data_IF_368976416671
#
_entry.id   IF_368976416671
#
_cell.length_a   1.000
_cell.length_b   1.000
_cell.length_c   1.000
_cell.angle_alpha   90.00
_cell.angle_beta   90.00
_cell.angle_gamma   90.00
#
_symmetry.space_group_name_H-M   'P 1'
#
loop_
_entity.id
_entity.type
_entity.pdbx_description
1 polymer ?
#
# COMPACT_ATOMS: atom_id res chain seq x y z
N UNK A 1 -6.01 50.17 -11.91
CA UNK A 1 -7.28 49.28 -12.05
C UNK A 1 -7.21 48.31 -13.37
N UNK A 2 -6.87 47.29 -12.88
CA UNK A 2 -6.27 46.30 -14.26
C UNK A 2 -7.41 44.66 -13.81
N UNK A 3 -8.57 45.44 -15.02
CA UNK A 3 -9.39 44.08 -15.00
C UNK A 3 -9.23 42.54 -15.72
N UNK A 4 -9.75 41.44 -15.45
CA UNK A 4 -9.85 40.47 -15.69
C UNK A 4 -10.32 40.02 -17.05
N UNK A 5 -10.22 39.36 -17.62
CA UNK A 5 -10.59 38.71 -18.51
C UNK A 5 -9.90 36.81 -18.99
N UNK A 6 -11.25 35.80 -18.68
CA UNK A 6 -10.76 34.50 -18.90
C UNK A 6 -10.85 34.05 -20.36
N UNK A 7 -10.14 33.37 -21.48
CA UNK A 7 -10.15 33.25 -22.58
C UNK A 7 -10.89 31.31 -22.53
N UNK A 8 -12.01 30.94 -22.48
CA UNK A 8 -12.59 30.81 -23.32
C UNK A 8 -11.98 29.35 -24.48
N UNK A 9 -12.43 28.42 -24.00
CA UNK A 9 -12.92 26.67 -25.27
C UNK A 9 -12.27 25.66 -25.70
N UNK A 10 -11.57 25.29 -25.36
CA UNK A 10 -10.70 23.88 -25.99
C UNK A 10 -11.85 22.61 -26.24
N UNK A 11 -12.64 22.94 -27.44
CA UNK A 11 -13.39 21.94 -27.35
C UNK A 11 -12.45 20.27 -28.19
N UNK A 12 -12.97 19.22 -27.70
CA UNK A 12 -12.80 18.16 -28.30
C UNK A 12 -13.42 16.75 -28.64
N UNK A 13 -14.07 17.11 -30.09
CA UNK A 13 -15.32 16.04 -30.26
C UNK A 13 -14.29 14.92 -31.07
N UNK A 14 -14.35 13.52 -30.46
CA UNK A 14 -14.45 12.49 -31.70
C UNK A 14 -15.05 11.48 -31.02
N UNK A 15 -16.07 10.91 -31.80
CA UNK A 15 -16.88 9.78 -31.12
C UNK A 15 -15.97 8.62 -31.65
N UNK A 16 -16.28 6.92 -31.64
CA UNK A 16 -15.67 5.73 -31.41
C UNK A 16 -17.08 5.04 -31.18
N UNK A 17 -18.04 4.93 -32.10
CA UNK A 17 -18.57 3.39 -32.19
C UNK A 17 -18.04 2.03 -32.17
N UNK A 18 -18.52 0.90 -31.29
CA UNK A 18 -17.66 -0.60 -31.50
C UNK A 18 -16.54 -1.03 -30.49
N UNK A 19 -17.45 -2.52 -30.03
CA UNK A 19 -16.84 -3.50 -29.22
C UNK A 19 -16.38 -3.11 -27.70
N UNK A 20 -17.50 -3.52 -26.88
CA UNK A 20 -17.10 -4.02 -25.59
C UNK A 20 -15.89 -5.24 -25.87
N UNK A 21 -14.65 -5.26 -25.51
CA UNK A 21 -14.65 -6.46 -24.53
C UNK A 21 -14.19 -5.72 -23.17
N UNK A 22 -15.03 -6.49 -21.87
CA UNK A 22 -14.95 -7.18 -21.23
C UNK A 22 -13.41 -6.43 -20.28
N UNK A 23 -13.75 -5.02 -19.76
CA UNK A 23 -12.51 -4.70 -18.50
C UNK A 23 -12.75 -5.82 -17.38
N UNK A 24 -11.57 -6.68 -17.65
CA UNK A 24 -11.06 -7.44 -17.10
C UNK A 24 -11.34 -7.44 -15.46
N UNK A 25 -11.97 -7.70 -14.36
CA UNK A 25 -12.82 -7.76 -12.88
C UNK A 25 -11.29 -6.83 -12.65
N UNK A 26 -11.08 -5.26 -12.25
CA UNK A 26 -10.44 -4.61 -11.73
C UNK A 26 -11.01 -5.11 -10.27
N UNK A 27 -11.59 -6.72 -10.11
CA UNK A 27 -11.86 -6.71 -8.52
C UNK A 27 -10.95 -7.77 -8.43
N UNK A 28 -9.18 -7.51 -8.00
CA UNK A 28 -8.29 -8.18 -7.63
C UNK A 28 -7.77 -7.51 -6.10
N UNK A 29 -9.01 -7.67 -4.82
CA UNK A 29 -9.11 -7.46 -3.69
C UNK A 29 -8.04 -6.49 -3.20
N UNK A 30 -8.70 -5.16 -2.85
CA UNK A 30 -8.06 -3.95 -2.62
C UNK A 30 -7.51 -4.77 -0.74
N UNK A 31 -7.71 -5.72 -0.55
CA UNK A 31 -6.40 -6.14 0.46
C UNK A 31 -5.08 -5.87 0.29
N UNK A 32 -4.27 -4.98 1.28
CA UNK A 32 -3.39 -5.10 1.01
C UNK A 32 -2.13 -6.48 1.14
N UNK A 33 -1.98 -6.57 0.41
CA UNK A 33 -1.03 -8.22 0.01
C UNK A 33 0.71 -8.25 -0.07
N UNK A 34 1.51 -8.79 0.63
CA UNK A 34 2.99 -8.46 0.53
C UNK A 34 3.80 -9.73 0.30
N UNK A 35 4.54 -10.17 -0.48
CA UNK A 35 5.29 -11.19 -0.75
C UNK A 35 5.92 -11.67 0.35
N UNK A 36 5.91 -12.68 0.62
CA UNK A 36 6.90 -13.06 1.72
C UNK A 36 8.56 -13.59 1.33
N UNK A 37 9.32 -12.94 2.11
CA UNK A 37 10.29 -13.41 2.10
C UNK A 37 11.27 -14.63 1.87
N UNK A 38 10.77 -15.19 2.63
CA UNK A 38 11.10 -16.71 2.77
C UNK A 38 10.15 -17.78 2.57
N UNK A 39 9.33 -17.25 1.59
CA UNK A 39 8.10 -18.09 1.43
C UNK A 39 7.81 -17.45 -0.08
N UNK A 40 6.98 -18.53 -1.00
CA UNK A 40 6.31 -18.12 -2.49
C UNK A 40 4.79 -17.80 -2.14
N UNK A 41 4.56 -17.73 -0.39
CA UNK A 41 2.78 -16.97 -0.07
C UNK A 41 3.01 -15.79 -0.31
N UNK A 42 1.83 -14.87 -0.32
CA UNK A 42 1.37 -13.67 0.09
C UNK A 42 1.14 -13.82 1.52
N UNK A 43 1.68 -12.41 1.91
CA UNK A 43 1.01 -12.40 3.42
C UNK A 43 -0.19 -11.07 3.35
N UNK A 44 -1.04 -11.52 3.68
CA UNK A 44 -2.28 -10.41 3.96
C UNK A 44 -2.09 -10.21 5.28
N UNK A 45 -3.20 -8.96 5.66
CA UNK A 45 -3.83 -8.64 6.88
C UNK A 45 -4.23 -9.74 7.80
N UNK A 46 -3.91 -9.85 8.75
CA UNK A 46 -4.30 -10.82 9.99
C UNK A 46 -3.80 -12.23 9.41
N UNK A 47 -2.42 -12.23 8.63
CA UNK A 47 -2.02 -13.42 8.25
C UNK A 47 -0.74 -13.09 9.14
N UNK A 48 0.00 -14.35 9.33
CA UNK A 48 1.62 -14.46 10.36
C UNK A 48 2.83 -14.51 9.35
N UNK A 49 3.20 -13.15 9.65
CA UNK A 49 4.65 -12.67 9.21
C UNK A 49 5.83 -13.82 9.77
N UNK A 50 6.76 -13.88 8.80
CA UNK A 50 8.03 -14.56 9.73
C UNK A 50 8.40 -14.37 10.73
N UNK A 51 8.79 -14.94 11.92
CA UNK A 51 9.63 -14.72 13.08
C UNK A 51 11.05 -13.61 13.21
N UNK A 52 11.58 -13.51 11.94
CA UNK A 52 12.83 -12.58 11.60
C UNK A 52 12.04 -10.91 11.59
N UNK A 53 11.00 -10.80 11.02
CA UNK A 53 10.22 -9.45 11.62
C UNK A 53 9.79 -9.52 13.06
N UNK A 54 9.55 -9.95 13.74
CA UNK A 54 8.87 -10.30 15.52
C UNK A 54 10.28 -9.71 16.13
N UNK A 55 11.60 -9.79 15.46
CA UNK A 55 13.12 -9.04 15.99
C UNK A 55 12.96 -7.77 16.00
N UNK A 56 13.44 -7.06 16.95
CA UNK A 56 13.79 -5.29 16.99
C UNK A 56 15.07 -5.26 16.14
N UNK A 57 15.59 -6.18 15.53
CA UNK A 57 16.75 -5.79 14.37
C UNK A 57 15.66 -5.40 13.10
N UNK A 58 14.96 -5.98 12.83
CA UNK A 58 14.30 -5.62 11.53
C UNK A 58 13.20 -4.37 11.94
N UNK A 59 12.81 -3.79 12.99
CA UNK A 59 12.08 -3.12 13.39
C UNK A 59 12.32 -1.59 12.96
N UNK A 60 11.24 -0.75 11.54
CA UNK A 60 11.46 0.12 11.07
C UNK A 60 10.90 0.84 12.62
N UNK A 61 12.09 1.70 12.91
CA UNK A 61 12.24 2.76 14.15
C UNK A 61 11.67 4.41 13.43
N UNK A 62 12.06 4.17 12.03
CA UNK A 62 12.21 5.82 11.46
C UNK A 62 10.18 5.81 10.85
N UNK A 63 9.24 5.12 11.26
CA UNK A 63 7.81 5.30 10.57
C UNK A 63 7.84 6.46 11.02
N UNK A 64 7.99 7.61 11.67
CA UNK A 64 6.97 8.58 11.57
C UNK A 64 7.64 9.43 10.06
N UNK A 65 9.43 9.17 9.91
CA UNK A 65 9.85 9.83 9.31
C UNK A 65 8.85 9.38 7.43
N UNK A 66 8.50 8.20 7.63
CA UNK A 66 8.32 7.81 6.86
C UNK A 66 6.74 8.17 6.76
N UNK A 67 5.89 8.79 7.38
CA UNK A 67 4.39 8.78 7.01
C UNK A 67 3.52 8.15 7.50
N UNK A 68 4.14 6.69 8.62
CA UNK A 68 3.59 5.86 8.60
C UNK A 68 2.69 6.18 10.25
N UNK A 69 1.45 5.65 10.22
CA UNK A 69 1.14 5.83 11.67
C UNK A 69 1.45 5.48 13.02
N UNK A 70 1.84 5.32 13.97
CA UNK A 70 2.47 4.90 15.30
C UNK A 70 1.90 3.44 15.19
N UNK A 71 3.09 2.61 15.67
CA UNK A 71 2.88 1.24 15.39
C UNK A 71 1.99 0.71 16.77
N UNK A 72 1.26 0.40 17.05
CA UNK A 72 0.24 -0.34 18.21
C UNK A 72 0.95 -1.35 19.07
N UNK A 73 -0.14 -1.21 20.45
CA UNK A 73 0.79 -1.95 21.41
C UNK A 73 1.26 -3.50 20.91
N UNK A 74 2.53 -3.72 22.01
CA UNK A 74 2.99 -5.07 21.20
C UNK A 74 3.55 -5.13 19.50
N UNK A 75 3.78 -3.89 18.86
CA UNK A 75 3.79 -4.44 17.25
C UNK A 75 4.65 -3.16 16.50
N UNK A 76 5.06 -3.77 15.33
CA UNK A 76 6.16 -2.84 15.48
C UNK A 76 5.92 -2.71 13.31
N UNK A 77 6.24 -1.76 12.73
CA UNK A 77 6.44 -1.49 11.52
C UNK A 77 8.21 -2.74 11.39
N UNK A 78 7.34 -2.87 10.06
CA UNK A 78 8.83 -3.53 9.42
C UNK A 78 9.08 -3.40 7.67
N UNK A 79 9.97 -3.00 6.69
CA UNK A 79 9.80 -3.26 5.69
C UNK A 79 10.42 -4.21 4.90
N UNK A 80 9.06 -5.12 4.29
CA UNK A 80 9.03 -6.40 3.54
C UNK A 80 8.90 -5.94 2.05
N UNK A 81 9.77 -6.07 1.30
CA UNK A 81 9.74 -5.67 -0.08
C UNK A 81 9.52 -4.32 -0.35
N UNK A 82 8.95 -4.35 -1.07
CA UNK A 82 8.38 -2.40 -1.66
C UNK A 82 7.10 -2.24 -0.60
N UNK A 83 6.84 -2.83 1.01
CA UNK A 83 5.44 -2.51 1.68
C UNK A 83 5.95 -2.17 3.53
N UNK A 84 5.74 -1.26 3.94
CA UNK A 84 5.28 -1.15 5.29
C UNK A 84 4.43 -2.29 5.60
N UNK A 85 4.81 -2.85 6.53
CA UNK A 85 4.04 -3.84 7.45
C UNK A 85 3.82 -4.17 8.65
N UNK A 86 3.05 -3.81 9.56
CA UNK A 86 2.87 -3.77 10.86
C UNK A 86 2.72 -5.10 11.13
N UNK A 87 3.70 -5.67 12.35
CA UNK A 87 3.58 -6.75 12.92
C UNK A 87 3.44 -6.87 14.59
N UNK A 88 2.68 -7.80 14.91
CA UNK A 88 2.59 -7.95 16.19
C UNK A 88 4.22 -9.06 16.34
N UNK A 89 4.97 -8.18 17.29
CA UNK A 89 5.91 -9.22 18.28
C UNK A 89 6.12 -9.96 18.82
N UNK A 90 4.52 -9.99 19.41
CA UNK A 90 4.15 -11.37 19.92
C UNK A 90 3.92 -12.26 19.43
N UNK A 91 3.29 -12.58 18.52
CA UNK A 91 3.05 -13.80 17.76
C UNK A 91 3.11 -13.40 16.18
N UNK A 92 3.73 -12.56 15.61
CA UNK A 92 3.71 -12.00 14.29
C UNK A 92 2.48 -11.86 12.99
N UNK A 93 1.49 -11.52 14.06
CA UNK A 93 0.86 -11.61 13.42
C UNK A 93 0.79 -9.96 12.18
N UNK A 94 0.15 -9.93 11.05
CA UNK A 94 0.29 -8.57 10.57
C UNK A 94 -1.21 -7.38 10.99
N UNK A 95 -1.08 -6.91 11.22
CA UNK A 95 -2.49 -5.98 11.73
C UNK A 95 -2.60 -4.63 10.91
N UNK A 96 -1.78 -4.24 10.06
CA UNK A 96 -2.02 -3.23 9.01
C UNK A 96 -0.33 -3.28 8.08
N UNK A 97 -0.89 -2.77 6.54
CA UNK A 97 0.44 -2.80 5.69
C UNK A 97 -0.08 -1.58 4.88
N UNK A 98 1.13 -1.29 4.33
CA UNK A 98 0.70 0.48 3.74
C UNK A 98 1.98 -0.08 2.41
N UNK A 99 1.50 0.84 1.40
CA UNK A 99 2.62 0.79 0.28
C UNK A 99 4.29 1.32 1.07
N UNK A 100 4.78 1.39 0.10
CA UNK A 100 6.35 2.19 0.50
C UNK A 100 5.98 3.49 -0.77
N UNK A 101 5.84 4.94 -0.32
CA UNK A 101 5.41 5.74 -1.58
C UNK A 101 7.30 5.95 -1.78
N UNK A 102 7.78 6.02 -3.33
CA UNK A 102 8.81 6.00 -3.10
C UNK A 102 8.80 7.33 -4.00
#
# INVERSE_FOLDING_TARGET
MNSKTLIASLALVAGIAGITPIVQAAQTSSEPAVQSPTSDRQLKVNDRAPEMYQRDDKALKNWKAKGLKAPIDQAQWVQINDKYVMVMITNGTIVEMQPVER
#
